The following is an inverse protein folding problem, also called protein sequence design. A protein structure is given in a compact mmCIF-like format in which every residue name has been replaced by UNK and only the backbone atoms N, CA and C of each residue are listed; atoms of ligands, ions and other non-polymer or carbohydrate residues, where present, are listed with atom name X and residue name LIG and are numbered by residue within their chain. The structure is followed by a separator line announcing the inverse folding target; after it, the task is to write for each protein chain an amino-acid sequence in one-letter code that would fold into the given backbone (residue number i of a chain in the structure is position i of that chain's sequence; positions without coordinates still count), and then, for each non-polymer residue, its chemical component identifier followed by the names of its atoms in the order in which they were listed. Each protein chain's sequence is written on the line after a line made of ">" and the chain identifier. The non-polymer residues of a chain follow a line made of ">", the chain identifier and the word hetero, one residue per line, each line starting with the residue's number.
data_IF_004912580370
#
_entry.id   IF_004912580370
#
_cell.length_a   1.000
_cell.length_b   1.000
_cell.length_c   1.000
_cell.angle_alpha   90.00
_cell.angle_beta   90.00
_cell.angle_gamma   90.00
#
_symmetry.space_group_name_H-M   'P 1'
#
loop_
_entity.id
_entity.type
_entity.pdbx_description
1 polymer ?
#
# COMPACT_ATOMS: atom_id res chain seq x y z
N UNK A 1 17.09 5.54 -3.65
CA UNK A 1 17.22 5.46 -5.60
C UNK A 1 17.36 4.40 -6.09
N UNK A 2 18.14 3.61 -5.44
CA UNK A 2 18.50 2.05 -5.93
C UNK A 2 16.68 0.87 -5.98
N UNK A 3 16.27 1.26 -4.97
CA UNK A 3 15.01 0.42 -4.53
C UNK A 3 14.03 0.68 -5.43
N UNK A 4 13.82 2.18 -6.65
CA UNK A 4 13.10 1.90 -7.46
C UNK A 4 13.39 1.40 -8.69
N UNK A 5 15.22 1.78 -8.85
CA UNK A 5 15.65 1.09 -10.15
C UNK A 5 15.72 0.11 -10.48
N UNK A 6 15.64 -0.78 -9.20
CA UNK A 6 15.65 -2.41 -9.03
C UNK A 6 14.81 -3.36 -9.28
N UNK A 7 13.36 -1.95 -9.41
CA UNK A 7 12.01 -2.60 -9.27
C UNK A 7 11.82 -3.70 -7.91
N UNK A 8 12.77 -3.55 -6.80
CA UNK A 8 12.85 -4.50 -5.63
C UNK A 8 11.50 -5.07 -4.68
N UNK A 9 10.45 -6.27 -4.82
CA UNK A 9 9.33 -6.76 -4.51
C UNK A 9 9.67 -7.00 -3.42
N UNK A 10 10.25 -6.99 -2.77
CA UNK A 10 10.76 -7.47 -0.95
C UNK A 10 9.86 -7.05 -0.19
N UNK A 11 9.51 -5.90 -0.58
CA UNK A 11 8.31 -5.08 0.88
C UNK A 11 6.63 -6.40 1.25
N UNK A 12 6.73 -6.00 2.06
CA UNK A 12 5.26 -6.44 2.90
C UNK A 12 4.16 -5.28 3.95
N UNK A 13 3.08 -5.95 3.66
CA UNK A 13 2.63 -5.37 4.71
C UNK A 13 1.92 -6.25 6.22
N UNK A 14 2.25 -5.76 7.11
CA UNK A 14 2.54 -6.70 8.54
C UNK A 14 1.10 -6.08 9.00
N UNK A 15 0.61 -6.95 9.77
CA UNK A 15 -0.93 -6.89 10.81
C UNK A 15 0.29 -7.47 12.57
N UNK A 16 -0.11 -6.62 13.13
CA UNK A 16 0.11 -6.99 14.93
C UNK A 16 -0.76 -6.79 15.35
N UNK A 17 -0.86 -7.83 16.65
CA UNK A 17 -1.56 -7.57 17.22
C UNK A 17 -1.07 -7.53 18.77
N UNK A 18 -1.38 -6.75 19.60
CA UNK A 18 -0.64 -6.24 20.46
C UNK A 18 -1.34 -7.55 21.90
N UNK A 19 -2.04 -7.88 21.88
CA UNK A 19 -2.33 -8.94 22.95
C UNK A 19 -1.58 -9.99 22.82
N UNK A 20 -1.48 -10.86 21.73
CA UNK A 20 -1.13 -11.54 21.84
C UNK A 20 0.41 -12.15 21.12
N UNK A 21 0.88 -10.49 20.93
CA UNK A 21 2.34 -10.33 20.15
C UNK A 21 2.36 -11.41 19.06
N UNK A 22 1.51 -11.63 18.54
CA UNK A 22 2.13 -12.40 16.99
C UNK A 22 1.94 -10.80 15.62
N UNK A 23 2.84 -11.41 14.92
CA UNK A 23 2.92 -10.32 13.73
C UNK A 23 2.32 -11.33 12.68
N UNK A 24 1.88 -10.45 11.48
CA UNK A 24 1.07 -12.09 10.53
C UNK A 24 1.69 -10.90 9.34
N UNK A 25 1.36 -11.64 8.53
CA UNK A 25 2.36 -10.79 6.83
C UNK A 25 0.69 -10.75 6.28
N UNK A 26 0.42 -9.86 5.89
CA UNK A 26 -1.22 -9.55 5.30
C UNK A 26 -0.68 -9.48 4.03
N UNK A 27 0.33 -8.95 3.30
CA UNK A 27 0.46 -9.22 1.91
C UNK A 27 2.08 -9.07 2.02
N UNK A 28 2.47 -9.54 0.71
CA UNK A 28 4.16 -9.75 0.30
C UNK A 28 4.19 -9.16 -1.02
N UNK A 29 5.12 -9.48 -1.96
CA UNK A 29 5.55 -9.04 -3.14
C UNK A 29 5.24 -7.79 -3.14
N UNK A 30 5.44 -7.00 -2.55
CA UNK A 30 5.08 -5.30 -2.93
C UNK A 30 6.17 -4.26 -3.36
N UNK A 31 6.16 -3.70 -4.11
CA UNK A 31 7.45 -2.84 -4.34
C UNK A 31 7.45 -1.58 -3.73
N UNK A 32 8.40 -1.63 -2.74
CA UNK A 32 8.54 -0.46 -1.53
C UNK A 32 7.39 -0.12 -1.25
N UNK A 33 6.72 -0.73 -0.64
CA UNK A 33 5.43 -0.08 0.15
C UNK A 33 5.72 1.03 1.37
N UNK A 34 4.93 2.14 1.28
CA UNK A 34 5.68 3.34 2.07
C UNK A 34 4.64 3.77 2.91
N UNK A 35 3.36 3.86 2.41
CA UNK A 35 1.98 4.69 3.47
C UNK A 35 1.20 3.55 3.23
N UNK A 36 0.84 3.85 4.73
CA UNK A 36 -0.57 2.78 5.22
C UNK A 36 -2.03 3.46 5.30
N UNK A 37 -3.19 3.52 5.41
CA UNK A 37 -4.35 4.07 5.93
C UNK A 37 -5.27 2.93 6.20
N UNK A 38 -6.40 3.30 6.96
CA UNK A 38 -7.43 2.60 7.49
C UNK A 38 -8.60 3.32 6.14
N UNK A 39 -9.21 2.39 5.85
CA UNK A 39 -10.81 2.90 4.87
C UNK A 39 -12.16 2.39 5.31
N UNK A 40 -13.05 3.46 4.93
CA UNK A 40 -14.48 2.73 5.03
C UNK A 40 -14.80 1.88 6.26
N UNK A 41 -14.17 3.03 7.68
CA UNK A 41 -14.53 3.01 8.93
C UNK A 41 -13.71 1.10 9.38
N UNK A 42 -12.97 1.04 8.81
CA UNK A 42 -12.15 -0.17 8.89
C UNK A 42 -12.45 -1.41 7.85
N UNK A 43 -13.01 -1.17 7.09
CA UNK A 43 -13.06 -2.78 6.36
C UNK A 43 -11.72 -2.46 4.77
N UNK A 44 -11.52 -1.85 5.17
CA UNK A 44 -9.89 -1.87 4.25
C UNK A 44 -8.83 -1.47 4.80
N UNK A 45 -7.68 -1.62 4.12
CA UNK A 45 -6.47 -0.59 4.24
C UNK A 45 -5.94 -0.59 2.62
N UNK A 46 -5.51 1.04 2.69
CA UNK A 46 -4.98 1.82 1.69
C UNK A 46 -3.06 1.48 1.91
N UNK A 47 -2.57 0.94 0.73
CA UNK A 47 -1.60 1.37 0.63
C UNK A 47 -0.68 1.83 -0.73
N UNK A 48 -0.32 2.96 -0.38
CA UNK A 48 1.06 3.31 -1.25
C UNK A 48 2.11 2.48 -1.51
N UNK A 49 2.51 1.90 -2.85
CA UNK A 49 3.56 1.40 -3.49
C UNK A 49 4.14 2.16 -4.04
N UNK A 50 5.33 2.82 -3.65
CA UNK A 50 5.80 3.68 -4.40
C UNK A 50 6.58 3.38 -5.37
N UNK A 51 6.95 2.44 -5.88
CA UNK A 51 8.02 1.86 -7.50
C UNK A 51 7.04 1.61 -8.28
N UNK A 52 5.51 1.20 -8.11
CA UNK A 52 4.69 1.35 -9.05
C UNK A 52 3.67 2.47 -9.54
N UNK A 53 3.75 3.56 -8.62
CA UNK A 53 3.19 5.08 -8.51
C UNK A 53 1.59 4.46 -8.52
N UNK A 54 1.39 3.49 -7.21
CA UNK A 54 -0.29 3.05 -7.02
C UNK A 54 -0.78 3.09 -5.86
N UNK A 55 -1.74 3.32 -5.65
CA UNK A 55 -2.88 3.10 -4.37
C UNK A 55 -3.22 2.26 -4.34
N UNK A 56 -2.84 0.79 -3.47
CA UNK A 56 -3.57 -0.70 -3.58
C UNK A 56 -4.96 -0.47 -2.26
N UNK A 57 -5.95 -1.02 -2.35
CA UNK A 57 -6.32 -1.67 -1.67
C UNK A 57 -6.84 -3.09 -0.90
N UNK A 58 -6.37 -3.62 0.61
CA UNK A 58 -7.19 -4.73 0.65
C UNK A 58 -8.10 -4.62 1.46
N UNK A 59 -9.17 -5.35 1.17
CA UNK A 59 -10.45 -5.53 1.94
C UNK A 59 -10.34 -6.30 3.35
N UNK A 60 -10.39 -5.71 4.56
CA UNK A 60 -10.50 -6.42 5.94
C UNK A 60 -11.82 -7.16 5.99
N UNK A 61 -12.26 -7.92 6.40
CA UNK A 61 -13.61 -8.78 7.16
C UNK A 61 -13.94 -9.78 6.04
N UNK A 62 -13.39 -9.67 4.66
CA UNK A 62 -13.70 -10.60 3.61
C UNK A 62 -12.77 -12.00 4.93
N UNK A 63 -12.72 -12.77 5.34
CA UNK A 63 -11.80 -13.89 5.84
C UNK A 63 -12.25 -14.40 4.88
N UNK A 64 -11.01 -14.48 4.37
CA UNK A 64 -10.82 -14.78 2.71
C UNK A 64 -10.48 -16.37 3.09
N UNK A 65 -11.47 -17.48 3.78
CA UNK A 65 -11.32 -18.84 4.67
C UNK A 65 -9.56 -19.28 4.26
N UNK A 66 -9.66 -20.28 3.19
CA UNK A 66 -8.53 -20.76 2.69
C UNK A 66 -7.90 -19.97 1.61
N UNK A 67 -8.41 -18.45 1.01
CA UNK A 67 -7.79 -17.64 -0.04
C UNK A 67 -6.24 -16.41 0.62
N UNK A 68 -5.74 -16.38 0.21
CA UNK A 68 -4.64 -15.84 0.64
C UNK A 68 -4.80 -14.14 1.10
N UNK A 69 -5.05 -12.95 1.11
CA UNK A 69 -4.68 -12.25 1.04
C UNK A 69 -4.71 -11.50 0.37
N UNK A 70 -5.19 -10.20 -0.99
CA UNK A 70 -4.82 -9.97 -2.04
C UNK A 70 -5.71 -8.58 -2.12
N UNK A 71 -4.52 -7.48 -2.59
CA UNK A 71 -5.17 -5.75 -3.14
C UNK A 71 -5.15 -5.90 -4.75
N UNK A 72 -6.41 -4.98 -4.64
CA UNK A 72 -6.70 -4.66 -5.60
C UNK A 72 -6.22 -3.44 -6.17
N UNK A 73 -5.60 -3.02 -7.33
CA UNK A 73 -5.30 -1.42 -7.51
C UNK A 73 -6.64 -0.47 -7.68
N UNK A 74 -6.46 0.36 -6.76
CA UNK A 74 -7.23 1.33 -6.09
C UNK A 74 -7.15 2.77 -7.46
N UNK A 75 -6.06 3.07 -7.22
CA UNK A 75 -5.76 4.48 -8.15
C UNK A 75 -4.32 4.38 -8.85
N UNK A 76 -4.06 4.32 -10.04
CA UNK A 76 -2.84 5.24 -10.31
C UNK A 76 -2.45 6.72 -10.22
N UNK A 77 -1.08 7.00 -9.78
CA UNK A 77 -0.52 8.61 -9.19
C UNK A 77 0.27 8.48 -10.48
N UNK A 78 0.10 9.98 -10.53
CA UNK A 78 1.38 10.53 -11.73
C UNK A 78 2.62 10.61 -10.86
N UNK A 79 3.21 9.95 -9.25
CA UNK A 79 4.09 10.14 -9.31
C UNK A 79 4.73 8.89 -8.03
N UNK A 80 5.53 9.28 -7.39
CA UNK A 80 5.96 8.02 -6.26
C UNK A 80 5.54 8.16 -5.05
N UNK A 81 3.87 7.73 -4.71
CA UNK A 81 4.04 7.98 -3.24
C UNK A 81 4.25 7.54 -2.31
N UNK A 82 4.45 8.21 -0.97
CA UNK A 82 4.79 7.91 0.07
C UNK A 82 3.82 7.60 1.31
N UNK A 83 3.37 8.42 2.08
CA UNK A 83 2.92 8.43 3.81
C UNK A 83 1.19 8.94 2.43
N UNK A 84 -0.03 8.01 3.11
CA UNK A 84 -1.08 8.01 2.85
C UNK A 84 -2.06 8.59 4.59
N UNK A 85 -2.89 9.37 4.91
CA UNK A 85 -3.35 9.93 5.54
C UNK A 85 -4.86 10.17 5.42
N UNK A 86 -5.92 9.79 6.20
CA UNK A 86 -7.25 10.47 6.05
C UNK A 86 -7.34 11.15 6.38
N UNK A 87 -8.24 12.13 5.51
CA UNK A 87 -8.66 13.53 6.72
C UNK A 87 -10.29 13.46 7.03
N UNK A 88 -10.24 14.64 8.46
CA UNK A 88 -11.74 14.18 9.02
C UNK A 88 -13.31 14.23 8.08
N UNK A 89 -12.85 14.47 6.83
CA UNK A 89 -13.93 14.32 6.01
C UNK A 89 -14.29 13.22 5.41
N UNK A 90 -13.07 11.68 5.99
CA UNK A 90 -12.87 10.83 5.32
C UNK A 90 -12.20 10.72 3.33
N UNK A 91 -11.68 11.87 2.91
CA UNK A 91 -10.62 12.04 1.99
C UNK A 91 -9.13 11.41 2.10
N UNK A 92 -8.79 11.11 1.46
CA UNK A 92 -7.22 10.69 1.23
C UNK A 92 -6.13 11.89 1.07
N UNK A 93 -5.44 12.20 1.70
CA UNK A 93 -4.22 12.53 1.10
C UNK A 93 -2.45 11.81 1.07
N UNK A 94 -2.24 11.75 -0.22
CA UNK A 94 -0.89 11.15 -0.31
C UNK A 94 -0.29 11.93 -0.67
N UNK A 95 0.98 12.19 -0.24
CA UNK A 95 2.49 12.79 -0.50
C UNK A 95 3.09 12.34 -1.77
N UNK A 96 3.57 13.17 -2.93
CA UNK A 96 4.33 12.39 -3.75
C UNK A 96 5.90 12.88 -3.74
N UNK A 97 6.37 12.44 -3.73
CA UNK A 97 8.11 12.39 -3.69
C UNK A 97 8.59 13.39 -5.20
N UNK A 98 8.32 12.44 -5.88
CA UNK A 98 8.47 13.25 -7.03
C UNK A 98 7.41 13.09 -8.90
N UNK A 99 7.27 13.61 -9.28
CA UNK A 99 6.69 13.33 -10.35
C UNK A 99 7.15 11.76 -11.22
N UNK A 100 6.39 11.25 -12.29
CA UNK A 100 7.15 10.39 -12.72
C UNK A 100 7.15 10.88 -14.02
N UNK A 101 8.55 11.50 -14.19
CA UNK A 101 9.20 11.38 -15.29
C UNK A 101 9.14 11.07 -16.00
N UNK A 102 9.06 11.18 -17.87
CA UNK A 102 8.67 10.35 -19.05
C UNK A 102 9.62 9.33 -19.37
N UNK A 103 11.16 9.27 -18.59
CA UNK A 103 12.30 8.67 -18.80
C UNK A 103 12.23 6.85 -17.77
N UNK A 104 11.10 6.74 -17.05
CA UNK A 104 11.23 5.51 -16.49
C UNK A 104 9.72 4.76 -17.15
N UNK A 105 10.16 4.41 -18.49
CA UNK A 105 9.19 3.11 -19.05
C UNK A 105 9.42 2.22 -18.70
N UNK A 106 9.49 1.69 -17.85
CA UNK A 106 8.93 0.54 -17.62
C UNK A 106 7.44 -0.48 -18.65
#
# INVERSE_FOLDING_TARGET
>A
MSLILTYDKTGRLLKYNPQTKQVTVLLDNLAFPNGVALANNGESLLLAETTSCKILRLRLGVENGSRPWSAEVLVELPGFPDNIKMNPKGEYWVGLYAKREKFLKW
#
